data_IF_740739651628
#
_entry.id   IF_740739651628
#
_cell.length_a   1.000
_cell.length_b   1.000
_cell.length_c   1.000
_cell.angle_alpha   90.00
_cell.angle_beta   90.00
_cell.angle_gamma   90.00
#
_symmetry.space_group_name_H-M   'P 1'
#
loop_
_entity.id
_entity.type
_entity.pdbx_description
1 polymer ?
#
# COMPACT_ATOMS: atom_id res chain seq x y z
N UNK A 1 16.51 9.03 22.71
CA UNK A 1 15.02 8.41 22.61
C UNK A 1 14.84 7.75 21.44
N UNK A 2 15.74 6.50 21.81
CA UNK A 2 15.30 5.07 20.63
C UNK A 2 14.04 4.47 21.29
N UNK A 3 13.57 4.29 20.26
CA UNK A 3 12.02 2.68 20.63
C UNK A 3 13.31 1.53 20.16
N UNK A 4 13.94 0.78 20.95
CA UNK A 4 14.57 -0.45 20.98
C UNK A 4 13.25 -1.31 20.12
N UNK A 5 13.80 -1.91 19.48
CA UNK A 5 13.23 -3.70 19.36
C UNK A 5 12.89 -4.18 20.36
N UNK A 6 11.49 -4.21 20.81
CA UNK A 6 10.61 -4.83 21.69
C UNK A 6 9.97 -6.11 20.85
N UNK A 7 10.85 -6.96 21.25
CA UNK A 7 10.31 -8.87 20.96
C UNK A 7 9.09 -8.47 20.43
N UNK A 8 9.12 -9.39 19.48
CA UNK A 8 7.04 -9.39 19.61
C UNK A 8 6.56 -10.52 20.39
N UNK A 9 5.47 -9.57 21.46
CA UNK A 9 5.30 -9.62 22.43
C UNK A 9 4.16 -11.46 21.99
N UNK A 10 5.18 -12.29 22.72
CA UNK A 10 4.72 -13.27 22.58
C UNK A 10 3.03 -14.70 22.53
N UNK A 11 2.17 -13.67 23.27
CA UNK A 11 0.47 -13.63 23.45
C UNK A 11 -0.33 -13.06 22.57
N UNK A 12 0.83 -12.43 21.84
CA UNK A 12 0.02 -11.29 21.11
C UNK A 12 -0.83 -11.94 19.88
N UNK A 13 -2.74 -12.10 19.42
CA UNK A 13 -2.73 -12.63 18.71
C UNK A 13 -2.27 -12.73 16.93
N UNK A 14 -2.02 -13.80 16.34
CA UNK A 14 -1.58 -13.13 14.97
C UNK A 14 -2.60 -11.74 14.23
N UNK A 15 -2.07 -11.40 13.55
CA UNK A 15 -2.95 -10.61 12.57
C UNK A 15 -4.08 -11.33 11.55
N UNK A 16 -5.23 -10.70 11.94
CA UNK A 16 -6.27 -11.45 10.87
C UNK A 16 -6.89 -12.75 11.58
N UNK A 17 -6.48 -13.12 12.82
CA UNK A 17 -7.04 -13.86 13.78
C UNK A 17 -8.04 -13.35 13.61
N UNK A 18 -9.44 -14.53 13.43
CA UNK A 18 -11.16 -14.53 13.69
C UNK A 18 -11.70 -13.32 12.76
N UNK A 19 -11.09 -13.06 11.93
CA UNK A 19 -11.60 -12.70 10.67
C UNK A 19 -11.70 -13.39 9.80
N UNK A 20 -13.41 -13.43 8.74
CA UNK A 20 -14.02 -14.30 7.83
C UNK A 20 -12.88 -14.12 6.74
N UNK A 21 -12.54 -15.18 6.24
CA UNK A 21 -11.57 -15.01 4.95
C UNK A 21 -12.29 -14.59 3.61
N UNK A 22 -13.63 -14.79 3.69
CA UNK A 22 -14.49 -14.38 2.70
C UNK A 22 -15.23 -12.96 3.02
N UNK A 23 -14.79 -12.28 4.14
CA UNK A 23 -15.40 -11.24 3.86
C UNK A 23 -13.85 -9.88 3.34
N UNK A 24 -14.72 -8.94 2.70
CA UNK A 24 -14.31 -7.74 1.95
C UNK A 24 -14.31 -6.64 2.32
N UNK A 25 -13.65 -5.92 2.75
CA UNK A 25 -13.48 -4.17 3.01
C UNK A 25 -13.11 -3.42 2.20
N UNK A 26 -14.28 -2.46 1.84
CA UNK A 26 -13.80 -1.67 0.13
C UNK A 26 -12.67 -0.56 1.23
N UNK A 27 -11.76 -0.28 0.64
CA UNK A 27 -10.47 0.44 0.56
C UNK A 27 -9.91 1.22 -0.46
N UNK A 28 -9.85 2.49 -0.37
CA UNK A 28 -8.80 3.42 -1.27
C UNK A 28 -7.37 3.57 -1.17
N UNK A 29 -6.62 3.02 -2.22
CA UNK A 29 -5.16 3.33 -2.08
C UNK A 29 -4.62 4.39 -3.62
N UNK A 30 -3.65 5.36 -2.83
CA UNK A 30 -3.01 5.92 -4.13
C UNK A 30 -2.10 5.10 -5.35
N UNK A 31 -2.21 4.85 -5.63
CA UNK A 31 -1.25 4.09 -6.83
C UNK A 31 -0.60 5.24 -7.97
N UNK A 32 0.51 5.16 -8.55
CA UNK A 32 0.89 5.93 -9.62
C UNK A 32 -0.04 5.87 -10.88
N UNK A 33 -0.36 6.20 -11.46
CA UNK A 33 -0.94 6.42 -13.04
C UNK A 33 -0.45 5.58 -13.93
N UNK A 34 0.91 5.60 -14.05
CA UNK A 34 1.55 4.04 -14.64
C UNK A 34 1.33 2.55 -14.23
N UNK A 35 0.79 2.64 -12.80
CA UNK A 35 1.16 1.20 -12.36
C UNK A 35 -0.77 0.96 -12.42
N UNK A 36 -1.27 2.26 -12.32
CA UNK A 36 -2.79 1.08 -12.23
C UNK A 36 -3.49 1.21 -13.91
N UNK A 37 -2.66 1.74 -15.01
CA UNK A 37 -2.76 1.61 -16.27
C UNK A 37 -2.60 0.46 -16.81
N UNK A 38 -1.22 -0.35 -16.30
CA UNK A 38 -0.83 -1.65 -16.48
C UNK A 38 -1.34 -2.88 -15.53
N UNK A 39 -2.22 -2.27 -14.34
CA UNK A 39 -2.50 -3.64 -13.65
C UNK A 39 -4.14 -3.42 -14.56
N UNK A 40 -4.88 -2.31 -14.75
CA UNK A 40 -6.09 -2.48 -16.08
C UNK A 40 -5.87 -3.02 -17.32
N UNK A 41 -4.64 -3.01 -18.14
CA UNK A 41 -4.33 -3.92 -18.91
C UNK A 41 -4.24 -5.20 -18.74
N UNK A 42 -3.72 -5.44 -17.87
CA UNK A 42 -3.49 -6.95 -17.46
C UNK A 42 -4.56 -7.72 -17.17
N UNK A 43 -5.61 -7.09 -16.09
CA UNK A 43 -7.00 -7.78 -15.65
C UNK A 43 -7.63 -7.82 -16.92
N UNK A 44 -7.93 -6.61 -18.00
CA UNK A 44 -8.71 -6.74 -18.85
C UNK A 44 -8.20 -7.77 -19.62
N UNK A 45 -6.67 -7.84 -20.11
CA UNK A 45 -6.06 -9.29 -21.35
C UNK A 45 -6.54 -10.58 -20.44
N UNK A 46 -6.31 -10.55 -19.03
CA UNK A 46 -6.43 -12.23 -18.70
C UNK A 46 -8.27 -12.42 -18.98
N UNK A 47 -8.93 -11.42 -18.49
CA UNK A 47 -10.27 -11.56 -18.21
C UNK A 47 -10.68 -12.01 -19.71
N UNK A 48 -10.04 -11.91 -20.99
CA UNK A 48 -10.59 -12.25 -22.51
C UNK A 48 -9.95 -13.58 -22.70
N UNK A 49 -8.67 -14.32 -22.39
CA UNK A 49 -7.57 -15.31 -22.56
C UNK A 49 -8.23 -16.62 -22.12
N UNK A 50 -9.56 -16.24 -20.95
CA UNK A 50 -9.65 -17.64 -20.22
C UNK A 50 -8.89 -18.17 -19.34
N UNK A 51 -7.50 -17.69 -18.71
CA UNK A 51 -6.43 -18.12 -18.33
C UNK A 51 -6.94 -18.45 -16.90
N UNK A 52 -5.88 -19.05 -16.06
CA UNK A 52 -5.59 -19.01 -14.30
C UNK A 52 -4.92 -17.34 -14.25
N UNK A 53 -5.62 -16.22 -13.84
CA UNK A 53 -5.09 -14.81 -14.03
C UNK A 53 -5.98 -14.17 -13.14
N UNK A 54 -5.75 -12.90 -12.98
CA UNK A 54 -6.90 -11.91 -12.09
C UNK A 54 -7.62 -11.08 -12.92
N UNK A 55 -8.89 -11.58 -12.83
CA UNK A 55 -9.66 -10.74 -14.12
C UNK A 55 -10.02 -9.40 -13.62
N UNK A 56 -10.11 -9.64 -12.32
CA UNK A 56 -10.51 -7.43 -12.16
C UNK A 56 -8.87 -7.27 -11.41
N UNK A 57 -9.70 -5.68 -10.82
CA UNK A 57 -8.25 -5.50 -10.46
C UNK A 57 -8.56 -5.61 -8.76
N UNK A 58 -9.02 -5.89 -8.09
CA UNK A 58 -9.39 -6.17 -7.13
C UNK A 58 -8.85 -7.09 -6.35
N UNK A 59 -9.04 -8.37 -7.58
CA UNK A 59 -8.36 -9.36 -7.30
C UNK A 59 -7.01 -9.65 -7.53
N UNK A 60 -6.63 -8.74 -8.31
CA UNK A 60 -5.07 -8.56 -8.81
C UNK A 60 -4.29 -7.85 -7.51
N UNK A 61 -4.90 -6.79 -7.04
CA UNK A 61 -4.32 -6.27 -5.91
C UNK A 61 -4.51 -7.36 -4.54
N UNK A 62 -5.43 -8.06 -4.03
CA UNK A 62 -5.87 -9.44 -3.08
C UNK A 62 -4.55 -9.84 -3.01
N UNK A 63 -4.54 -10.59 -4.54
CA UNK A 63 -3.59 -11.39 -5.00
C UNK A 63 -1.92 -11.02 -4.70
N UNK A 64 -1.41 -9.50 -4.91
CA UNK A 64 -0.46 -9.42 -5.18
C UNK A 64 0.38 -8.62 -3.32
N UNK A 65 -1.10 -8.26 -2.46
CA UNK A 65 -0.70 -7.79 -1.08
C UNK A 65 -0.89 -9.18 -0.33
N UNK A 66 -1.56 -10.17 -0.74
CA UNK A 66 -0.83 -11.59 -0.09
C UNK A 66 0.23 -12.26 -0.19
N UNK A 67 0.81 -12.13 -1.32
CA UNK A 67 1.68 -12.52 -1.70
C UNK A 67 3.16 -11.97 -1.00
N UNK A 68 2.88 -10.61 -1.22
CA UNK A 68 3.57 -9.09 -0.54
C UNK A 68 4.19 -9.77 1.35
N UNK A 69 3.05 -9.63 1.68
CA UNK A 69 2.83 -10.31 2.84
C UNK A 69 3.58 -11.31 3.35
N UNK A 70 2.96 -12.65 2.65
CA UNK A 70 3.52 -14.11 3.11
C UNK A 70 4.99 -14.13 2.53
N UNK A 71 5.75 -12.99 2.07
CA UNK A 71 7.04 -12.63 1.27
C UNK A 71 7.37 -12.45 3.09
N UNK A 72 7.23 -11.04 3.53
CA UNK A 72 7.60 -10.20 4.38
C UNK A 72 7.78 -11.30 5.58
N UNK A 73 6.66 -12.18 5.79
CA UNK A 73 6.30 -13.30 7.17
C UNK A 73 7.86 -13.82 7.02
N UNK A 74 8.28 -14.43 5.74
CA UNK A 74 9.16 -15.40 5.60
C UNK A 74 10.57 -14.70 5.81
N UNK A 75 10.48 -13.47 5.44
CA UNK A 75 11.78 -12.36 6.04
C UNK A 75 12.12 -12.06 6.68
N UNK A 76 10.99 -11.88 7.27
CA UNK A 76 11.13 -10.47 8.76
C UNK A 76 10.51 -11.27 10.24
N UNK A 77 9.26 -12.28 9.90
CA UNK A 77 8.81 -13.32 10.95
C UNK A 77 9.19 -14.89 11.09
N UNK A 78 10.13 -15.14 10.33
CA UNK A 78 10.36 -16.67 10.82
C UNK A 78 9.23 -17.48 9.88
N UNK A 79 8.35 -17.16 8.98
CA UNK A 79 7.29 -17.48 8.10
C UNK A 79 6.09 -17.62 8.55
N UNK A 80 6.13 -16.95 10.16
CA UNK A 80 4.61 -16.82 11.10
C UNK A 80 4.41 -15.55 10.38
N UNK A 81 2.60 -15.68 10.78
CA UNK A 81 2.06 -14.39 10.44
C UNK A 81 2.45 -13.39 11.49
N UNK A 82 2.50 -12.39 11.10
CA UNK A 82 2.72 -10.94 12.11
C UNK A 82 1.76 -10.22 12.98
N UNK A 83 2.25 -10.30 14.35
CA UNK A 83 1.18 -10.20 15.50
C UNK A 83 0.36 -8.71 15.23
N UNK A 84 -0.84 -8.64 15.33
CA UNK A 84 -1.83 -7.64 15.20
C UNK A 84 -1.81 -6.78 15.74
N UNK A 85 -2.01 -5.50 15.09
CA UNK A 85 -1.87 -4.27 15.86
C UNK A 85 -2.59 -3.44 16.34
N UNK A 86 -1.54 -2.98 18.11
CA UNK A 86 -2.38 -2.92 18.86
C UNK A 86 -2.49 -1.12 19.32
N UNK A 87 -2.80 -0.95 18.63
CA UNK A 87 -2.27 0.73 18.26
C UNK A 87 -2.97 1.09 16.76
N UNK A 88 -3.16 2.68 16.49
CA UNK A 88 -3.53 3.80 15.57
C UNK A 88 -2.04 3.29 14.20
N UNK A 89 -1.90 2.58 13.25
CA UNK A 89 -0.94 2.89 12.07
C UNK A 89 -1.01 4.12 11.73
N UNK A 90 0.91 4.37 11.63
CA UNK A 90 0.89 5.65 11.12
C UNK A 90 0.16 6.67 10.11
N UNK A 91 -0.84 7.21 9.93
CA UNK A 91 -1.40 7.77 8.99
C UNK A 91 -0.64 9.22 8.40
N UNK A 92 -0.47 8.94 7.12
CA UNK A 92 0.26 10.00 6.49
C UNK A 92 0.70 9.58 5.15
N UNK A 93 1.32 10.52 4.32
CA UNK A 93 1.42 9.85 2.85
C UNK A 93 3.31 9.58 3.23
N UNK A 94 3.39 8.09 2.70
CA UNK A 94 4.42 7.43 2.80
C UNK A 94 5.89 8.54 2.15
N UNK A 95 7.19 7.72 2.35
CA UNK A 95 7.90 8.56 1.75
C UNK A 95 7.73 9.29 0.05
N UNK A 96 7.69 9.07 -0.67
CA UNK A 96 7.12 9.04 -2.03
C UNK A 96 5.78 9.97 -1.80
N UNK A 97 4.52 9.84 -1.29
CA UNK A 97 3.34 10.33 -0.83
C UNK A 97 4.53 11.98 -0.46
N UNK A 98 4.98 12.07 0.62
CA UNK A 98 5.13 13.30 0.95
C UNK A 98 6.24 13.99 0.04
N UNK A 99 6.99 13.39 -1.00
CA UNK A 99 7.81 14.17 -2.32
C UNK A 99 6.81 14.41 -2.73
N UNK A 100 5.47 13.82 -3.16
CA UNK A 100 4.67 14.07 -4.20
C UNK A 100 3.99 15.64 -3.38
N UNK A 101 3.67 15.65 -2.58
CA UNK A 101 2.99 16.80 -1.59
C UNK A 101 4.22 17.80 -1.55
N UNK A 102 5.42 17.49 -1.43
CA UNK A 102 6.18 18.91 -1.36
C UNK A 102 7.03 19.55 -3.22
N UNK A 103 6.27 18.47 -3.92
CA UNK A 103 6.62 19.16 -5.15
C UNK A 103 5.34 19.96 -5.67
N UNK A 104 4.31 19.56 -5.17
CA UNK A 104 3.43 20.41 -5.49
C UNK A 104 2.73 21.82 -5.10
N UNK A 105 3.60 21.77 -3.80
CA UNK A 105 3.85 22.85 -3.20
C UNK A 105 4.86 23.58 -3.63
N UNK A 106 6.39 23.25 -4.24
CA UNK A 106 7.14 23.82 -4.80
C UNK A 106 6.23 24.70 -5.78
N UNK A 107 5.84 23.85 -6.89
CA UNK A 107 5.25 24.58 -8.09
C UNK A 107 4.55 25.23 -7.60
N UNK A 108 3.47 25.40 -6.60
CA UNK A 108 2.45 26.75 -6.17
C UNK A 108 3.39 27.67 -6.24
N UNK A 109 4.42 27.47 -4.96
CA UNK A 109 5.00 28.93 -4.41
C UNK A 109 5.85 29.82 -5.47
N UNK A 110 6.55 28.80 -6.60
CA UNK A 110 6.96 29.30 -8.03
C UNK A 110 6.04 30.56 -8.66
N UNK A 111 4.98 29.70 -9.21
CA UNK A 111 3.79 30.23 -9.47
C UNK A 111 3.20 31.72 -8.80
N UNK A 112 3.22 31.16 -7.48
CA UNK A 112 2.56 32.87 -7.08
C UNK A 112 3.79 33.59 -6.58
N UNK A 113 4.94 33.28 -6.52
CA UNK A 113 6.23 34.47 -6.08
C UNK A 113 6.82 34.58 -7.76
N UNK A 114 6.22 34.21 -9.05
CA UNK A 114 6.51 34.70 -10.77
C UNK A 114 5.84 35.92 -10.50
N UNK A 115 4.65 36.49 -9.88
CA UNK A 115 4.14 37.87 -10.66
C UNK A 115 3.96 39.20 -9.49
N UNK A 116 5.18 39.25 -9.50
CA UNK A 116 5.90 40.51 -8.74
C UNK A 116 7.42 40.98 -9.16
N UNK A 117 7.33 41.22 -11.01
CA UNK A 117 8.78 41.70 -11.36
C UNK A 117 8.74 42.04 -12.71
N UNK A 118 7.48 42.80 -13.44
CA UNK A 118 7.85 43.63 -14.52
C UNK A 118 7.23 44.89 -14.75
N UNK A 119 8.22 45.54 -13.85
CA UNK A 119 8.19 47.16 -14.07
C UNK A 119 8.99 47.50 -15.45
#
# INVERSE_FOLDING_TARGET
MEIPGAAPDPNRLPAGLGIDPTERTPRSFHLSRQVLERARAAAYWLSSTGGAGPTTISELVERAVRQEVERLEAEHNDGQPFPAVVGRMRTGPGAAGAERIRRAQRARRRAAGGSAGTG
#
